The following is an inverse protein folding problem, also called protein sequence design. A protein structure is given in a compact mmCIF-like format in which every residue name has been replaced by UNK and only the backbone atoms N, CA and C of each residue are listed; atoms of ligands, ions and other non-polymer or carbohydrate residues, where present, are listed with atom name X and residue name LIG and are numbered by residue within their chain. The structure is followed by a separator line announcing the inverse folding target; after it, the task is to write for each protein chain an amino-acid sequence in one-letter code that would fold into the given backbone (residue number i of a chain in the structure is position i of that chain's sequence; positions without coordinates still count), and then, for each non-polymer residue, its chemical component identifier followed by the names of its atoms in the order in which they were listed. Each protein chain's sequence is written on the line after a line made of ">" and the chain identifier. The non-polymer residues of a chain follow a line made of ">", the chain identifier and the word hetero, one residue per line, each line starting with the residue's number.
data_IF_961187636127
#
_entry.id   IF_961187636127
#
_cell.length_a   1.000
_cell.length_b   1.000
_cell.length_c   1.000
_cell.angle_alpha   90.00
_cell.angle_beta   90.00
_cell.angle_gamma   90.00
#
_symmetry.space_group_name_H-M   'P 1'
#
loop_
_entity.id
_entity.type
_entity.pdbx_description
1 polymer ?
#
# COMPACT_ATOMS: atom_id res chain seq x y z
N UNK A 1 -3.79 32.00 12.07
CA UNK A 1 -3.42 30.77 11.92
C UNK A 1 -3.57 29.89 12.82
N UNK A 2 -3.96 29.08 12.72
CA UNK A 2 -5.16 28.36 13.90
C UNK A 2 -4.53 27.13 15.34
N UNK A 3 -4.47 27.00 15.93
CA UNK A 3 -4.08 25.77 17.35
C UNK A 3 -4.63 24.64 16.51
N UNK A 4 -5.62 24.11 15.47
CA UNK A 4 -5.76 22.89 14.71
C UNK A 4 -4.73 22.30 14.00
N UNK A 5 -3.71 23.79 13.49
CA UNK A 5 -2.63 23.44 12.11
C UNK A 5 -1.74 23.23 13.24
N UNK A 6 -1.68 23.65 14.42
CA UNK A 6 0.06 22.81 15.50
C UNK A 6 -0.68 21.58 15.95
N UNK A 7 -1.93 21.09 16.24
CA UNK A 7 -2.18 20.28 16.47
C UNK A 7 -2.11 19.04 16.06
N UNK A 8 -2.56 19.65 14.44
CA UNK A 8 -2.46 18.31 13.28
C UNK A 8 -0.95 17.86 12.95
N UNK A 9 0.19 19.20 13.20
CA UNK A 9 1.18 18.76 12.83
C UNK A 9 1.80 18.31 14.19
N UNK A 10 1.73 18.58 15.56
CA UNK A 10 1.99 17.60 16.90
C UNK A 10 1.18 16.03 16.52
N UNK A 11 0.38 15.96 15.82
CA UNK A 11 0.12 14.21 16.14
C UNK A 11 0.51 13.17 15.07
N UNK A 12 1.24 14.89 14.03
CA UNK A 12 1.73 13.61 12.66
C UNK A 12 3.07 13.49 12.69
N UNK A 13 3.83 14.44 13.92
CA UNK A 13 5.59 14.41 14.28
C UNK A 13 5.37 12.99 15.20
N UNK A 14 4.68 13.01 15.93
CA UNK A 14 4.65 11.45 16.78
C UNK A 14 4.51 10.37 16.47
N UNK A 15 4.05 10.65 15.25
CA UNK A 15 3.90 8.79 14.23
C UNK A 15 5.07 8.59 13.76
N UNK A 16 6.25 9.43 13.69
CA UNK A 16 7.39 8.87 12.70
C UNK A 16 8.19 8.41 13.33
N UNK A 17 8.11 7.79 14.74
CA UNK A 17 9.60 6.76 14.89
C UNK A 17 9.13 5.29 13.92
N UNK A 18 10.37 5.62 13.21
CA UNK A 18 11.19 4.76 12.16
C UNK A 18 10.74 3.36 12.15
N UNK A 19 9.36 2.99 11.71
CA UNK A 19 9.24 1.48 11.53
C UNK A 19 10.48 0.37 11.30
N UNK A 20 10.66 0.04 12.60
CA UNK A 20 11.57 -0.90 12.35
C UNK A 20 11.36 -2.70 11.23
N UNK A 21 12.37 -2.91 10.30
CA UNK A 21 12.29 -4.26 9.52
C UNK A 21 11.51 -5.24 10.45
N UNK A 22 10.90 -5.94 9.95
CA UNK A 22 10.24 -6.78 10.12
C UNK A 22 10.64 -8.30 9.07
N UNK A 23 11.22 -9.20 9.60
CA UNK A 23 11.21 -10.61 9.10
C UNK A 23 11.09 -12.03 10.15
N UNK A 24 10.52 -12.09 9.53
CA UNK A 24 9.63 -13.81 10.41
C UNK A 24 9.81 -15.36 9.42
N UNK A 25 11.10 -15.90 9.51
CA UNK A 25 11.08 -17.13 9.08
C UNK A 25 11.16 -18.60 9.15
N UNK A 26 10.26 -19.40 9.00
CA UNK A 26 10.19 -21.14 9.66
C UNK A 26 11.40 -21.60 9.30
N UNK A 27 12.52 -21.33 9.73
CA UNK A 27 14.11 -21.98 9.99
C UNK A 27 13.96 -23.39 9.68
N UNK A 28 12.73 -24.25 10.12
CA UNK A 28 12.73 -25.80 10.08
C UNK A 28 12.23 -26.00 8.74
N UNK A 29 12.36 -25.16 7.64
CA UNK A 29 12.16 -25.71 6.27
C UNK A 29 13.27 -24.62 5.59
N UNK A 30 13.40 -25.54 4.17
CA UNK A 30 14.02 -24.90 2.89
C UNK A 30 13.36 -23.86 2.34
N UNK A 31 13.73 -22.48 2.24
CA UNK A 31 13.22 -21.20 1.31
C UNK A 31 12.87 -22.13 -0.08
N UNK A 32 13.34 -22.93 -0.58
CA UNK A 32 12.39 -23.77 -2.11
C UNK A 32 11.12 -24.39 -1.45
N UNK A 33 11.01 -24.42 -0.30
CA UNK A 33 9.68 -24.97 -0.37
C UNK A 33 8.86 -24.30 0.52
N UNK A 34 8.83 -22.85 0.64
CA UNK A 34 8.23 -22.20 1.32
C UNK A 34 7.82 -20.82 -0.01
N UNK A 35 6.66 -20.40 1.05
CA UNK A 35 6.53 -19.41 0.24
C UNK A 35 6.70 -17.80 1.25
N UNK A 36 7.10 -17.01 0.29
CA UNK A 36 7.21 -15.23 0.92
C UNK A 36 5.94 -14.77 0.92
N UNK A 37 5.57 -13.81 1.99
CA UNK A 37 4.54 -12.85 1.74
C UNK A 37 5.30 -11.53 2.10
N UNK A 38 5.82 -10.44 1.16
CA UNK A 38 6.41 -9.47 1.26
C UNK A 38 5.53 -7.94 1.12
N UNK A 39 5.53 -7.24 2.55
CA UNK A 39 4.20 -6.24 2.58
C UNK A 39 4.94 -5.05 2.19
N UNK A 40 5.34 -4.05 1.09
CA UNK A 40 5.50 -3.09 0.97
C UNK A 40 4.44 -2.02 1.34
N UNK A 41 5.07 -1.32 2.63
CA UNK A 41 4.13 -0.27 3.01
C UNK A 41 4.56 1.12 2.58
N UNK A 42 3.23 2.05 2.87
CA UNK A 42 3.62 3.13 2.48
C UNK A 42 3.52 4.11 3.17
N UNK A 43 3.81 5.78 2.76
CA UNK A 43 4.33 6.50 3.55
C UNK A 43 3.51 6.66 5.53
N UNK A 44 2.38 6.14 5.13
CA UNK A 44 1.59 6.14 6.06
C UNK A 44 1.85 4.55 7.55
N UNK A 45 3.07 4.30 7.37
CA UNK A 45 3.22 3.27 7.73
C UNK A 45 3.46 3.39 9.16
N UNK A 46 3.85 2.59 10.33
CA UNK A 46 4.48 2.81 11.38
C UNK A 46 4.64 1.68 12.38
N UNK A 47 5.18 1.83 13.38
CA UNK A 47 5.73 0.14 14.29
C UNK A 47 4.35 -0.20 14.95
N UNK A 48 3.35 0.37 14.98
CA UNK A 48 1.63 -0.47 15.31
C UNK A 48 1.20 -0.95 14.02
N UNK A 49 1.04 -0.05 12.78
CA UNK A 49 0.79 -0.89 11.66
C UNK A 49 1.33 -2.26 11.56
N UNK A 50 2.71 -2.53 11.49
CA UNK A 50 3.41 -3.62 11.34
C UNK A 50 3.65 -4.51 12.32
N UNK A 51 3.62 -3.75 13.23
CA UNK A 51 2.98 -4.95 14.63
C UNK A 51 1.24 -5.91 14.45
N UNK A 52 0.59 -4.78 14.21
CA UNK A 52 -0.77 -6.06 13.37
C UNK A 52 -0.66 -6.15 12.11
N UNK A 53 -0.08 -6.07 11.39
CA UNK A 53 0.27 -6.93 9.88
C UNK A 53 1.07 -8.47 10.61
N UNK A 54 1.87 -8.12 11.42
CA UNK A 54 2.79 -8.99 11.59
C UNK A 54 1.96 -10.22 12.26
N UNK A 55 0.94 -9.55 13.57
CA UNK A 55 0.27 -10.83 14.17
C UNK A 55 -0.97 -11.30 13.45
N UNK A 56 -1.47 -10.66 12.22
CA UNK A 56 -2.52 -10.69 11.32
C UNK A 56 -1.77 -12.00 10.28
N UNK A 57 -0.62 -11.81 10.17
CA UNK A 57 -0.01 -12.59 8.87
C UNK A 57 0.63 -14.03 9.65
N UNK A 58 1.41 -13.87 10.82
CA UNK A 58 2.20 -14.57 11.13
C UNK A 58 1.68 -16.31 11.71
N UNK A 59 2.09 -17.04 11.38
CA UNK A 59 1.12 -18.79 11.24
C UNK A 59 0.29 -18.89 10.10
N UNK A 60 0.33 -18.06 9.29
CA UNK A 60 -0.24 -18.73 7.97
C UNK A 60 0.25 -19.07 6.60
N UNK A 61 1.49 -19.36 7.04
CA UNK A 61 2.24 -20.15 6.30
C UNK A 61 2.41 -19.67 4.92
N UNK A 62 3.00 -18.83 5.66
CA UNK A 62 4.07 -17.43 4.74
C UNK A 62 5.45 -17.18 5.64
N UNK A 63 6.56 -17.35 5.24
CA UNK A 63 7.51 -16.56 5.59
C UNK A 63 7.55 -14.77 5.36
N UNK A 64 7.36 -13.83 6.73
CA UNK A 64 6.79 -12.75 6.08
C UNK A 64 7.85 -11.47 6.25
N UNK A 65 7.86 -11.06 5.39
CA UNK A 65 8.66 -9.51 5.22
C UNK A 65 7.95 -8.61 5.44
N UNK A 66 8.45 -7.31 5.99
CA UNK A 66 8.19 -6.28 6.11
C UNK A 66 9.34 -5.13 5.90
N UNK A 67 9.86 -4.95 4.50
CA UNK A 67 11.23 -3.98 4.82
C UNK A 67 11.13 -2.42 4.97
N UNK A 68 11.95 -2.07 5.48
CA UNK A 68 11.85 -0.41 5.61
C UNK A 68 13.22 0.03 3.88
N UNK A 69 12.01 -0.03 3.26
CA UNK A 69 13.14 0.55 1.62
C UNK A 69 12.99 1.77 1.76
N UNK A 70 11.95 2.60 2.37
CA UNK A 70 11.59 4.11 1.79
C UNK A 70 12.93 4.74 1.82
N UNK A 71 13.73 5.36 0.94
CA UNK A 71 14.89 6.43 1.57
C UNK A 71 13.90 7.56 0.96
N UNK A 72 14.51 8.50 2.01
CA UNK A 72 14.15 10.10 2.21
C UNK A 72 14.82 10.55 1.09
N UNK A 73 15.88 10.25 0.68
CA UNK A 73 16.54 10.77 -0.91
C UNK A 73 16.10 11.23 -2.26
N UNK A 74 15.58 10.14 -2.19
CA UNK A 74 14.63 10.16 -3.60
C UNK A 74 13.94 8.37 -3.88
N UNK A 75 13.24 9.20 -5.15
CA UNK A 75 12.24 7.64 -5.46
C UNK A 75 13.18 6.11 -6.06
N UNK A 76 14.28 6.38 -7.04
CA UNK A 76 15.47 5.66 -7.56
C UNK A 76 15.71 5.12 -6.35
N UNK A 77 16.72 5.58 -5.02
CA UNK A 77 17.16 4.95 -4.01
C UNK A 77 16.32 4.40 -3.28
N UNK A 78 14.91 4.55 -2.97
CA UNK A 78 14.15 3.89 -2.80
C UNK A 78 13.89 2.31 -3.43
N UNK A 79 13.85 2.59 -4.60
CA UNK A 79 13.68 1.26 -5.39
C UNK A 79 15.29 0.28 -5.36
N UNK A 80 16.14 0.80 -5.08
CA UNK A 80 17.20 0.48 -4.99
C UNK A 80 17.59 -0.34 -3.69
N UNK A 81 17.34 0.33 -2.59
CA UNK A 81 17.27 -0.03 -1.50
C UNK A 81 16.30 -1.68 -1.48
N UNK A 82 15.02 -1.21 -1.90
CA UNK A 82 13.78 -2.61 -2.04
C UNK A 82 14.47 -3.65 -2.93
N UNK A 83 15.49 -3.21 -3.95
CA UNK A 83 16.35 -4.08 -4.55
C UNK A 83 17.34 -4.96 -3.70
N UNK A 84 17.87 -4.15 -2.96
CA UNK A 84 18.88 -4.87 -1.91
C UNK A 84 18.35 -5.46 -0.92
N UNK A 85 17.59 -5.06 -0.35
CA UNK A 85 16.51 -5.97 0.66
C UNK A 85 16.18 -7.29 0.14
N UNK A 86 15.61 -7.24 -1.39
CA UNK A 86 15.33 -8.50 -1.97
C UNK A 86 16.12 -9.70 -1.87
N UNK A 87 17.82 -8.67 -2.70
CA UNK A 87 18.61 -9.74 -2.32
C UNK A 87 19.34 -10.25 -1.58
N UNK A 88 19.55 -9.39 -0.34
CA UNK A 88 20.33 -9.75 0.76
C UNK A 88 19.09 -10.81 1.43
N UNK A 89 18.07 -10.98 1.22
CA UNK A 89 16.97 -11.93 1.38
C UNK A 89 16.60 -13.11 0.99
N UNK A 90 17.72 -13.07 0.12
CA UNK A 90 17.33 -14.26 -0.91
C UNK A 90 16.13 -14.98 -1.34
N UNK A 91 15.30 -14.08 -1.94
CA UNK A 91 14.09 -13.98 -1.95
C UNK A 91 13.48 -14.90 -3.64
N UNK A 92 14.53 -14.86 -4.73
CA UNK A 92 14.73 -15.36 -5.57
C UNK A 92 14.68 -16.99 -5.17
N UNK A 93 15.03 -17.57 -4.03
CA UNK A 93 15.34 -19.15 -3.83
C UNK A 93 14.21 -19.53 -2.98
N UNK A 94 13.16 -18.40 -2.70
CA UNK A 94 11.73 -19.17 -2.39
C UNK A 94 11.11 -19.91 -3.18
N UNK A 95 10.23 -20.68 -2.95
CA UNK A 95 9.28 -21.72 -4.00
C UNK A 95 8.13 -20.73 -5.02
N UNK A 96 7.87 -19.66 -4.13
CA UNK A 96 6.58 -18.16 -4.57
C UNK A 96 7.29 -17.09 -3.82
N UNK A 97 7.20 -16.14 -4.48
CA UNK A 97 7.18 -14.49 -4.03
C UNK A 97 5.97 -13.80 -4.09
N UNK A 98 4.63 -13.83 -3.12
CA UNK A 98 3.86 -12.74 -2.92
C UNK A 98 4.02 -11.49 -2.21
N UNK A 99 3.23 -10.34 -2.87
CA UNK A 99 2.83 -9.43 -2.12
C UNK A 99 1.89 -8.77 -2.00
N UNK A 100 1.67 -7.70 -1.04
CA UNK A 100 0.87 -7.21 -0.43
C UNK A 100 1.02 -5.54 -0.51
N UNK A 101 1.21 -4.66 -1.80
CA UNK A 101 1.96 -3.05 -1.63
C UNK A 101 0.53 -2.12 -1.49
N UNK A 102 1.21 -1.37 -0.49
CA UNK A 102 0.47 -0.07 -0.89
C UNK A 102 1.03 1.11 -1.45
N UNK A 103 0.52 1.66 -2.20
CA UNK A 103 0.53 2.93 -3.25
C UNK A 103 1.73 2.97 -3.87
N UNK A 104 2.88 3.64 -2.98
CA UNK A 104 4.36 3.64 -2.98
C UNK A 104 4.83 2.56 -3.20
N UNK A 105 4.78 1.23 -2.13
CA UNK A 105 5.09 0.02 -2.50
C UNK A 105 4.79 -0.63 -4.10
N UNK A 106 3.40 -0.59 -4.31
CA UNK A 106 3.25 -0.74 -5.88
C UNK A 106 4.11 -0.51 -6.51
N UNK A 107 4.53 1.44 -6.83
CA UNK A 107 5.27 1.76 -7.83
C UNK A 107 6.47 1.32 -7.49
N UNK A 108 6.92 1.11 -6.50
CA UNK A 108 8.54 0.42 -6.15
C UNK A 108 8.97 -0.64 -6.47
N UNK A 109 7.32 -1.66 -6.64
CA UNK A 109 7.47 -3.02 -7.34
C UNK A 109 7.76 -3.21 -9.01
N UNK A 110 6.86 -2.60 -9.57
CA UNK A 110 6.76 -2.57 -10.70
C UNK A 110 7.97 -1.88 -11.28
N UNK A 111 8.63 -1.09 -10.98
CA UNK A 111 10.07 -0.33 -11.37
C UNK A 111 11.05 -1.62 -10.79
N UNK A 112 10.83 -2.13 -9.81
CA UNK A 112 11.96 -3.50 -9.61
C UNK A 112 11.55 -4.51 -10.79
N UNK A 113 10.36 -4.94 -11.03
CA UNK A 113 9.98 -5.87 -12.04
C UNK A 113 10.63 -5.37 -13.39
N UNK A 114 10.41 -4.27 -13.82
CA UNK A 114 10.86 -3.88 -15.20
C UNK A 114 12.17 -3.56 -15.08
N UNK A 115 13.05 -3.28 -13.99
CA UNK A 115 14.50 -3.52 -14.15
C UNK A 115 15.08 -5.03 -13.98
N UNK A 116 14.54 -5.67 -13.31
CA UNK A 116 14.94 -6.98 -13.13
C UNK A 116 14.14 -8.02 -13.49
N UNK A 117 13.36 -8.25 -14.30
CA UNK A 117 11.86 -9.40 -14.25
C UNK A 117 11.36 -9.70 -13.09
N UNK A 118 10.43 -10.57 -13.24
CA UNK A 118 9.46 -11.04 -12.22
C UNK A 118 10.26 -12.07 -11.28
N UNK A 119 10.78 -12.89 -11.83
CA UNK A 119 11.60 -13.77 -10.77
C UNK A 119 10.87 -14.96 -10.37
N UNK A 120 10.81 -14.77 -8.93
CA UNK A 120 9.81 -15.88 -8.26
C UNK A 120 8.75 -15.49 -7.67
N UNK A 121 8.35 -13.96 -8.39
CA UNK A 121 7.16 -13.10 -7.98
C UNK A 121 6.07 -14.19 -8.81
N UNK A 122 4.78 -14.44 -8.43
CA UNK A 122 3.71 -14.84 -8.37
C UNK A 122 2.36 -14.17 -7.97
N UNK A 123 2.38 -13.73 -7.34
CA UNK A 123 1.47 -12.76 -6.64
C UNK A 123 1.36 -11.95 -6.11
N UNK A 124 0.49 -10.27 -6.84
CA UNK A 124 0.42 -8.99 -6.36
C UNK A 124 -0.59 -8.61 -5.99
N UNK A 125 -0.99 -8.18 -4.57
CA UNK A 125 -2.64 -7.04 -3.92
C UNK A 125 -1.72 -5.40 -4.48
N UNK A 126 -2.41 -5.19 -4.80
CA UNK A 126 -2.08 -3.75 -4.80
C UNK A 126 -3.33 -3.03 -4.21
N UNK A 127 -2.95 -2.45 -3.18
CA UNK A 127 -3.82 -1.12 -2.59
C UNK A 127 -4.20 -0.21 -2.99
N UNK A 128 -5.07 0.57 -3.83
CA UNK A 128 -5.08 1.72 -4.20
C UNK A 128 -6.56 2.33 -3.70
N UNK A 129 -6.16 3.89 -4.19
CA UNK A 129 -6.84 4.71 -3.51
C UNK A 129 -7.12 6.05 -4.10
N UNK A 130 -7.93 5.92 -4.94
CA UNK A 130 -8.24 7.03 -6.05
C UNK A 130 -7.88 8.69 -5.26
N UNK A 131 -8.23 8.73 -3.64
CA UNK A 131 -7.93 9.80 -3.11
C UNK A 131 -6.71 10.18 -2.45
N UNK A 132 -6.16 8.79 -1.85
CA UNK A 132 -4.77 9.11 -1.14
C UNK A 132 -3.85 8.96 -2.37
N UNK A 133 -4.16 8.77 -3.52
CA UNK A 133 -2.96 8.78 -4.39
C UNK A 133 -2.41 10.49 -4.80
N UNK A 134 -3.43 11.11 -4.46
CA UNK A 134 -3.19 12.56 -4.13
C UNK A 134 -2.43 13.53 -3.28
N UNK A 135 -2.19 12.59 -2.11
CA UNK A 135 -1.82 12.95 -1.02
C UNK A 135 -0.49 13.07 -1.22
N UNK A 136 0.47 12.99 -1.63
CA UNK A 136 1.88 13.47 -1.67
C UNK A 136 2.05 14.77 -2.43
N UNK A 137 1.01 14.98 -3.59
CA UNK A 137 0.59 16.07 -4.07
C UNK A 137 0.73 17.35 -3.22
N UNK A 138 -0.78 16.72 -2.64
CA UNK A 138 -1.72 18.13 -1.72
C UNK A 138 -0.85 18.20 -0.80
N UNK A 139 0.10 17.54 0.10
CA UNK A 139 1.48 17.67 0.95
C UNK A 139 2.05 18.54 0.44
N UNK A 140 2.84 18.19 -0.62
CA UNK A 140 3.90 18.84 -1.22
C UNK A 140 3.62 20.46 -1.13
N UNK A 141 2.20 20.56 -1.65
CA UNK A 141 1.52 21.85 -2.46
C UNK A 141 1.02 22.85 -1.10
N UNK A 142 0.28 21.92 -0.09
CA UNK A 142 0.04 22.59 1.50
C UNK A 142 0.82 22.91 2.64
N UNK A 143 2.16 21.90 2.43
CA UNK A 143 2.79 21.97 3.80
C UNK A 143 3.93 21.27 3.33
N UNK A 144 4.65 22.29 2.14
CA UNK A 144 6.18 21.83 1.69
C UNK A 144 7.54 21.41 2.49
N UNK A 145 7.41 22.47 3.62
CA UNK A 145 8.20 22.31 4.82
C UNK A 145 8.37 21.36 5.89
N UNK A 146 6.82 20.73 6.26
CA UNK A 146 6.30 19.59 6.82
C UNK A 146 6.81 18.15 6.14
N UNK A 147 6.32 18.40 4.89
CA UNK A 147 6.34 17.04 3.77
C UNK A 147 7.98 17.30 3.91
N UNK A 148 8.90 17.22 3.92
CA UNK A 148 10.21 17.49 3.43
C UNK A 148 11.12 17.22 4.92
N UNK A 149 10.06 17.82 5.69
CA UNK A 149 10.86 17.32 7.01
C UNK A 149 10.85 15.77 7.65
N UNK A 150 9.43 15.47 6.97
CA UNK A 150 9.35 14.05 7.87
C UNK A 150 9.30 13.06 6.61
N UNK A 151 9.27 13.18 5.42
CA UNK A 151 9.46 12.44 4.11
C UNK A 151 10.35 12.53 4.01
N UNK A 152 11.11 13.41 3.23
CA UNK A 152 12.03 14.24 2.24
C UNK A 152 11.88 14.26 1.37
N UNK A 153 13.26 13.79 0.62
CA UNK A 153 12.59 14.32 -1.22
C UNK A 153 11.71 13.40 -2.20
N UNK A 154 11.74 12.12 -1.23
CA UNK A 154 11.15 11.13 -2.03
C UNK A 154 9.73 11.07 -1.90
N UNK A 155 8.97 11.71 -0.94
CA UNK A 155 7.43 12.82 -1.20
C UNK A 155 7.56 13.56 -2.71
N UNK A 156 8.20 14.59 -2.54
CA UNK A 156 8.01 15.36 -3.79
C UNK A 156 8.55 14.53 -5.03
N UNK A 157 9.08 13.72 -5.02
CA UNK A 157 9.65 12.99 -6.32
C UNK A 157 8.12 11.76 -6.67
N UNK A 158 7.55 11.50 -6.08
CA UNK A 158 6.56 10.86 -6.08
C UNK A 158 5.27 11.39 -5.95
N UNK A 159 5.20 12.46 -5.61
CA UNK A 159 3.89 13.57 -5.84
C UNK A 159 4.15 13.43 -7.40
N UNK A 160 4.92 13.75 -8.46
CA UNK A 160 5.15 13.99 -9.92
C UNK A 160 5.17 12.69 -10.44
N UNK A 161 5.13 11.53 -10.09
CA UNK A 161 5.00 10.41 -10.54
C UNK A 161 3.80 10.29 -11.28
N UNK A 162 3.58 9.16 -12.50
CA UNK A 162 2.09 8.54 -12.77
C UNK A 162 2.14 7.38 -12.31
N UNK A 163 1.18 6.84 -11.11
CA UNK A 163 1.12 5.45 -11.19
C UNK A 163 0.84 4.57 -12.48
N UNK A 164 2.01 4.01 -13.12
CA UNK A 164 1.91 3.35 -14.14
C UNK A 164 1.64 1.71 -13.40
N UNK A 165 0.18 1.09 -14.20
CA UNK A 165 -0.26 -0.15 -14.39
C UNK A 165 1.49 -1.37 -14.78
N UNK A 166 1.60 -2.30 -14.70
CA UNK A 166 2.44 -3.47 -15.28
C UNK A 166 2.39 -3.33 -16.63
N UNK A 167 3.32 -3.41 -17.28
CA UNK A 167 3.57 -3.51 -18.62
C UNK A 167 3.30 -5.25 -18.86
N UNK A 168 4.03 -5.74 -18.35
CA UNK A 168 3.57 -7.34 -18.82
C UNK A 168 3.12 -8.24 -17.31
N UNK A 169 1.57 -8.86 -17.20
CA UNK A 169 1.54 -9.72 -15.86
C UNK A 169 1.65 -10.98 -16.46
N UNK A 170 2.20 -11.27 -17.58
CA UNK A 170 2.11 -12.85 -17.91
C UNK A 170 2.58 -13.61 -16.53
N UNK A 171 1.99 -14.66 -16.19
CA UNK A 171 2.13 -15.43 -14.95
C UNK A 171 2.19 -14.77 -13.72
N UNK A 172 1.67 -13.84 -13.32
CA UNK A 172 1.32 -12.98 -12.03
C UNK A 172 -0.16 -13.26 -12.14
N UNK A 173 -0.48 -13.29 -10.51
CA UNK A 173 -1.75 -12.91 -10.48
C UNK A 173 -2.28 -11.76 -9.52
N UNK A 174 -2.59 -11.07 -10.15
CA UNK A 174 -3.13 -9.47 -9.73
C UNK A 174 -4.59 -9.18 -9.47
N UNK A 175 -4.59 -8.69 -7.81
CA UNK A 175 -5.25 -8.45 -7.31
C UNK A 175 -5.30 -6.97 -7.17
N UNK A 176 -6.53 -6.43 -6.94
CA UNK A 176 -6.48 -4.42 -6.62
C UNK A 176 -7.85 -4.45 -5.87
N UNK A 177 -7.42 -3.60 -4.40
CA UNK A 177 -7.99 -3.15 -3.35
C UNK A 177 -8.56 -2.01 -3.78
N UNK A 178 -10.23 -1.40 -4.11
CA UNK A 178 -10.02 0.08 -3.86
C UNK A 178 -10.55 0.62 -2.57
N UNK A 179 -9.74 1.70 -2.14
CA UNK A 179 -10.37 2.61 -1.09
C UNK A 179 -11.74 3.14 -1.58
N UNK A 180 -12.76 3.12 -1.14
CA UNK A 180 -13.89 4.01 -1.00
C UNK A 180 -13.95 5.26 -0.11
N UNK A 181 -12.95 5.45 0.93
CA UNK A 181 -13.35 6.45 1.71
C UNK A 181 -11.71 7.49 1.60
N UNK A 182 -11.88 8.60 1.61
CA UNK A 182 -10.76 9.57 2.07
C UNK A 182 -10.32 9.66 3.51
N UNK A 183 -8.87 9.71 3.55
CA UNK A 183 -8.20 9.52 4.95
C UNK A 183 -8.66 11.08 5.68
N UNK A 184 -8.49 11.72 7.03
CA UNK A 184 -9.06 13.00 7.73
C UNK A 184 -8.14 13.80 6.89
N UNK A 185 -6.90 13.43 6.70
CA UNK A 185 -5.87 14.65 5.86
C UNK A 185 -6.45 15.21 4.63
N UNK A 186 -7.37 14.29 3.90
CA UNK A 186 -7.72 14.18 2.65
C UNK A 186 -8.71 15.01 2.42
N UNK A 187 -9.68 14.88 3.50
CA UNK A 187 -11.35 15.30 3.85
C UNK A 187 -10.63 17.14 4.17
N UNK A 188 -9.38 17.14 4.65
CA UNK A 188 -9.43 18.86 5.14
C UNK A 188 -8.69 19.34 3.76
N UNK A 189 -8.04 18.81 2.91
CA UNK A 189 -7.84 19.36 2.02
C UNK A 189 -8.53 18.66 0.60
N UNK A 190 -9.72 18.86 0.38
CA UNK A 190 -10.58 18.33 -0.52
C UNK A 190 -10.28 19.42 -1.62
N UNK A 191 -10.78 20.63 -1.08
CA UNK A 191 -10.38 21.86 -2.52
C UNK A 191 -9.19 21.68 -3.07
N UNK A 192 -8.49 21.58 -2.49
CA UNK A 192 -7.05 21.36 -3.32
C UNK A 192 -6.98 20.19 -4.06
N UNK A 193 -7.34 18.57 -3.37
CA UNK A 193 -7.45 17.94 -4.24
C UNK A 193 -8.56 17.89 -5.38
N UNK A 194 -9.37 18.05 -5.36
CA UNK A 194 -10.40 18.39 -6.83
C UNK A 194 -9.85 19.22 -7.74
N UNK A 195 -8.67 20.15 -7.38
CA UNK A 195 -8.29 20.74 -8.62
C UNK A 195 -7.48 20.05 -9.08
N UNK A 196 -6.98 18.61 -9.04
CA UNK A 196 -6.12 17.32 -9.37
C UNK A 196 -6.94 16.71 -10.54
N UNK A 197 -8.10 17.38 -10.86
CA UNK A 197 -9.13 16.27 -11.55
C UNK A 197 -10.17 15.05 -11.14
N UNK A 198 -10.76 14.88 -11.93
CA UNK A 198 -11.79 13.47 -11.28
C UNK A 198 -11.34 12.31 -10.51
N UNK A 199 -11.91 11.37 -9.53
CA UNK A 199 -10.99 10.35 -8.82
C UNK A 199 -11.44 9.10 -9.58
N UNK A 200 -10.97 8.65 -9.99
CA UNK A 200 -11.21 7.02 -10.82
C UNK A 200 -10.99 6.14 -9.84
N UNK A 201 -12.02 5.49 -10.23
CA UNK A 201 -12.80 4.30 -9.56
C UNK A 201 -12.80 2.88 -10.00
N UNK A 202 -12.66 3.15 -11.18
CA UNK A 202 -12.41 1.99 -12.40
C UNK A 202 -11.15 1.14 -12.00
N UNK A 203 -11.49 -0.25 -12.19
CA UNK A 203 -10.30 -1.16 -11.66
C UNK A 203 -9.26 -1.89 -13.04
N UNK A 204 -10.08 -1.47 -14.10
CA UNK A 204 -9.40 -1.85 -15.31
C UNK A 204 -8.66 -0.69 -15.81
N UNK A 205 -9.02 0.95 -15.32
CA UNK A 205 -8.49 2.11 -15.89
C UNK A 205 -7.03 2.22 -14.49
N UNK A 206 -7.52 1.59 -13.29
CA UNK A 206 -6.30 1.38 -12.50
C UNK A 206 -5.02 0.61 -12.53
N UNK A 207 -5.24 -0.64 -13.08
CA UNK A 207 -4.37 -1.58 -13.48
C UNK A 207 -5.13 -2.69 -14.40
N UNK A 208 -4.30 -1.95 -15.57
CA UNK A 208 -5.08 -2.74 -16.92
C UNK A 208 -5.03 -4.15 -17.05
N UNK A 209 -4.35 -4.81 -16.58
CA UNK A 209 -3.38 -6.23 -16.24
C UNK A 209 -4.12 -7.26 -14.68
N UNK A 210 -5.43 -6.61 -14.16
CA UNK A 210 -5.45 -7.55 -13.07
C UNK A 210 -6.28 -8.91 -13.56
N UNK A 211 -6.31 -9.32 -12.47
CA UNK A 211 -7.48 -10.56 -12.77
C UNK A 211 -8.54 -10.95 -11.92
N UNK A 212 -8.64 -9.37 -10.82
CA UNK A 212 -9.55 -9.80 -10.23
C UNK A 212 -9.60 -8.42 -9.22
N UNK A 213 -10.32 -7.77 -8.44
CA UNK A 213 -10.87 -6.29 -7.59
C UNK A 213 -11.64 -6.78 -6.68
N UNK A 214 -11.72 -5.74 -5.72
CA UNK A 214 -12.39 -5.27 -4.88
C UNK A 214 -12.60 -4.03 -3.96
N UNK A 215 -14.02 -3.34 -3.98
CA UNK A 215 -14.04 -2.36 -3.50
C UNK A 215 -14.06 -2.30 -1.53
N UNK A 216 -13.18 -1.65 -1.02
CA UNK A 216 -13.32 -1.67 1.04
C UNK A 216 -13.97 -0.36 1.21
N UNK A 217 -14.85 -0.02 2.02
CA UNK A 217 -15.26 1.00 3.09
C UNK A 217 -13.85 1.87 3.57
N UNK A 218 -12.73 0.99 3.73
CA UNK A 218 -11.88 1.77 4.46
C UNK A 218 -11.22 3.00 3.91
N UNK A 219 -10.35 3.81 5.13
CA UNK A 219 -9.71 4.70 4.24
C UNK A 219 -8.28 3.84 4.15
N UNK A 220 -7.28 4.78 3.46
CA UNK A 220 -5.91 4.29 3.78
C UNK A 220 -5.32 4.10 5.13
N UNK A 221 -5.48 4.96 5.73
CA UNK A 221 -5.37 5.31 7.60
C UNK A 221 -5.84 3.57 8.26
N UNK A 222 -6.76 3.20 7.57
CA UNK A 222 -7.64 1.96 8.21
C UNK A 222 -7.20 0.75 7.66
N UNK A 223 -6.36 1.04 5.85
CA UNK A 223 -6.24 -0.18 5.57
C UNK A 223 -4.76 -1.19 6.15
N UNK A 224 -4.36 -0.45 6.34
CA UNK A 224 -2.95 -1.06 7.86
C UNK A 224 -3.09 -1.76 9.18
N UNK A 225 -4.28 -2.06 9.22
CA UNK A 225 -5.04 -2.37 10.52
C UNK A 225 -6.13 -3.17 10.37
N UNK A 226 -7.10 -3.22 9.65
CA UNK A 226 -8.22 -3.33 9.77
C UNK A 226 -8.55 -4.82 9.22
N UNK A 227 -7.39 -5.44 9.44
CA UNK A 227 -7.23 -6.74 8.93
C UNK A 227 -8.88 -8.13 9.08
N UNK A 228 -9.18 -7.61 10.52
CA UNK A 228 -10.52 -8.15 10.51
C UNK A 228 -11.68 -8.33 9.44
N UNK A 229 -11.36 -6.86 8.94
CA UNK A 229 -12.21 -6.32 7.91
C UNK A 229 -11.92 -6.83 5.88
N UNK A 230 -10.44 -6.69 5.58
CA UNK A 230 -9.85 -6.80 4.74
C UNK A 230 -9.15 -8.29 4.40
N UNK A 231 -9.07 -8.87 5.43
CA UNK A 231 -7.67 -9.98 5.76
C UNK A 231 -7.70 -10.84 5.39
N UNK A 232 -9.47 -11.70 5.45
CA UNK A 232 -9.63 -12.79 4.73
C UNK A 232 -9.88 -12.83 3.14
N UNK A 233 -10.04 -11.54 2.17
CA UNK A 233 -10.38 -11.56 1.12
C UNK A 233 -8.40 -11.50 0.94
N UNK A 234 -7.78 -10.76 1.25
CA UNK A 234 -6.21 -11.02 0.78
C UNK A 234 -5.69 -12.20 1.13
N UNK A 235 -5.95 -13.05 2.16
CA UNK A 235 -5.58 -14.39 2.53
C UNK A 235 -6.31 -15.28 0.79
N UNK A 236 -7.77 -15.11 0.86
CA UNK A 236 -8.45 -15.97 -0.47
C UNK A 236 -7.41 -15.80 -1.56
N UNK A 237 -7.20 -14.22 -1.99
CA UNK A 237 -6.43 -13.65 -3.43
C UNK A 237 -5.28 -14.51 -2.93
N UNK A 238 -4.47 -14.43 -1.99
CA UNK A 238 -3.02 -14.67 -1.90
C UNK A 238 -3.09 -16.69 -2.07
N UNK A 239 -4.28 -17.34 -2.10
CA UNK A 239 -4.17 -18.89 -1.74
C UNK A 239 -4.61 -19.27 -3.11
N UNK A 240 -6.02 -18.17 -3.98
CA UNK A 240 -6.91 -18.59 -4.96
C UNK A 240 -6.75 -18.44 -6.16
N UNK A 241 -5.92 -16.87 -6.17
CA UNK A 241 -6.02 -15.65 -6.95
C UNK A 241 -6.94 -15.18 -7.54
N UNK A 242 -7.93 -14.72 -6.82
CA UNK A 242 -9.25 -14.27 -6.75
C UNK A 242 -9.84 -13.44 -5.71
N UNK A 243 -10.42 -12.83 -5.21
CA UNK A 243 -11.23 -12.43 -3.81
C UNK A 243 -12.64 -13.68 -4.43
N UNK A 244 -12.84 -13.44 -2.63
CA UNK A 244 -13.68 -14.43 -2.70
C UNK A 244 -15.57 -14.15 -3.59
N UNK A 245 -16.21 -14.74 -3.34
CA UNK A 245 -17.57 -14.21 -4.22
C UNK A 245 -18.53 -13.57 -3.86
N UNK A 246 -17.82 -13.37 -2.13
CA UNK A 246 -18.33 -12.05 -1.19
C UNK A 246 -18.28 -10.41 -1.34
N UNK A 247 -17.11 -10.52 -2.22
CA UNK A 247 -15.95 -9.27 -2.06
C UNK A 247 -16.91 -8.47 -3.20
N UNK A 248 -16.95 -7.05 -2.54
CA UNK A 248 -17.26 -6.02 -3.42
C UNK A 248 -17.09 -5.92 -4.53
N UNK A 249 -18.14 -5.88 -5.78
CA UNK A 249 -17.28 -5.68 -6.92
C UNK A 249 -17.88 -4.12 -7.21
N UNK A 250 -19.00 -3.77 -6.96
CA UNK A 250 -19.12 -2.45 -7.16
C UNK A 250 -18.49 -0.96 -5.79
N UNK A 251 -18.76 0.01 -6.52
CA UNK A 251 -18.02 1.50 -5.66
C UNK A 251 -19.16 1.61 -4.64
N UNK A 252 -19.02 1.65 -3.59
CA UNK A 252 -20.03 2.36 -2.45
C UNK A 252 -20.69 3.89 -3.12
N UNK A 253 -22.07 3.34 -2.93
CA UNK A 253 -22.89 4.94 -3.13
C UNK A 253 -22.97 5.89 -2.28
N UNK A 254 -21.49 6.32 -2.10
CA UNK A 254 -21.96 7.81 -1.04
C UNK A 254 -20.25 8.60 -1.69
N UNK A 255 -20.54 9.88 -0.92
CA UNK A 255 -19.47 10.89 -1.33
C UNK A 255 -17.82 10.11 -0.22
N UNK A 256 -16.94 10.03 -0.66
CA UNK A 256 -15.71 9.00 -0.38
C UNK A 256 -15.01 10.31 0.86
N UNK A 257 -15.73 11.25 1.06
CA UNK A 257 -14.93 12.91 1.59
C UNK A 257 -16.31 13.18 2.84
N UNK A 258 -17.49 12.36 2.65
CA UNK A 258 -18.17 12.48 3.89
C UNK A 258 -17.64 11.79 4.95
N UNK A 259 -18.00 12.21 6.54
CA UNK A 259 -17.25 11.34 7.49
C UNK A 259 -18.75 10.58 8.02
N UNK A 260 -18.20 9.03 7.85
CA UNK A 260 -19.25 8.02 7.68
C UNK A 260 -19.61 8.09 9.44
N UNK A 261 -20.94 7.98 9.57
CA UNK A 261 -21.99 7.56 11.24
C UNK A 261 -21.85 5.89 10.86
N UNK A 262 -21.50 5.88 12.34
CA UNK A 262 -21.70 4.18 12.65
C UNK A 262 -22.71 3.45 11.68
N UNK A 263 -23.71 4.18 11.69
CA UNK A 263 -25.04 3.42 11.07
C UNK A 263 -24.89 3.44 9.37
N UNK A 264 -23.96 3.84 8.92
CA UNK A 264 -23.94 4.30 7.71
C UNK A 264 -22.85 2.93 6.91
N UNK A 265 -22.61 2.49 7.96
CA UNK A 265 -21.70 0.91 8.07
C UNK A 265 -22.18 -0.26 8.04
N UNK A 266 -23.45 -0.23 8.11
CA UNK A 266 -24.84 -1.38 7.85
C UNK A 266 -24.23 -2.16 6.32
N UNK A 267 -23.53 -3.18 6.35
CA UNK A 267 -22.65 -4.27 5.78
C UNK A 267 -22.92 -5.30 6.60
#
# INVERSE_FOLDING_TARGET
>A
MNKLIYTLIFCLLFNSIYAQEVIIIDTSKNASDQQALVILNGFGDSKKNRKIQQEFFQGKGYDLFIPEYVDKRSIDLTVSTFSSFYDKNNLDEYKEVKFLCYIIGGHVLNQYIERHGKGKITTIIYDRSPTQERAPRVATEKLPFISRILYGKVLSDFSKQKLIPLSDSNGLAVGVIIENKATKFMRFFKKTSDRYGDYNYNAIEIERNLDDFMHTYLDHDLMYKRFDVIGQEIIHFLEKYRFSDNAKREKYNWNPFKKLKKNDINL
#
